data_IF_460780763056
#
_entry.id   IF_460780763056
#
_cell.length_a   1.000
_cell.length_b   1.000
_cell.length_c   1.000
_cell.angle_alpha   90.00
_cell.angle_beta   90.00
_cell.angle_gamma   90.00
#
_symmetry.space_group_name_H-M   'P 1'
#
loop_
_entity.id
_entity.type
_entity.pdbx_description
1 polymer ?
#
# COMPACT_ATOMS: atom_id res chain seq x y z
N UNK A 1 -14.21 3.63 18.94
CA UNK A 1 -14.30 4.99 18.72
C UNK A 1 -13.18 5.35 17.66
N UNK A 2 -12.00 5.11 18.08
CA UNK A 2 -10.50 5.36 17.82
C UNK A 2 -10.66 4.47 16.27
N UNK A 3 -10.72 3.30 15.81
CA UNK A 3 -10.77 2.67 14.22
C UNK A 3 -11.69 3.20 13.06
N UNK A 4 -12.57 3.75 13.69
CA UNK A 4 -13.54 4.30 12.77
C UNK A 4 -12.85 5.88 12.26
N UNK A 5 -12.20 6.62 13.20
CA UNK A 5 -11.85 7.97 12.85
C UNK A 5 -10.59 8.17 11.82
N UNK A 6 -9.51 6.77 11.83
CA UNK A 6 -8.75 6.25 10.93
C UNK A 6 -9.35 5.78 10.00
N UNK A 7 -10.63 4.98 9.67
CA UNK A 7 -11.15 4.45 8.67
C UNK A 7 -11.33 5.56 7.83
N UNK A 8 -12.23 6.46 7.92
CA UNK A 8 -12.97 7.47 7.40
C UNK A 8 -11.66 8.54 6.79
N UNK A 9 -10.57 8.79 7.52
CA UNK A 9 -9.13 9.61 7.58
C UNK A 9 -8.66 8.64 6.40
N UNK A 10 -8.29 7.85 6.27
CA UNK A 10 -7.50 7.17 5.30
C UNK A 10 -8.44 6.93 4.08
N UNK A 11 -9.91 6.94 3.92
CA UNK A 11 -11.02 7.03 3.07
C UNK A 11 -11.07 8.37 2.53
N UNK A 12 -11.15 9.28 3.02
CA UNK A 12 -10.47 10.72 2.85
C UNK A 12 -9.43 10.82 1.83
N UNK A 13 -8.49 10.66 2.17
CA UNK A 13 -7.12 10.28 1.94
C UNK A 13 -7.29 9.94 0.41
N UNK A 14 -7.81 8.15 0.54
CA UNK A 14 -8.20 7.78 -0.80
C UNK A 14 -8.55 8.39 -2.04
N UNK A 15 -9.97 9.17 -1.73
CA UNK A 15 -10.65 10.26 -2.26
C UNK A 15 -9.55 11.06 -2.95
N UNK A 16 -8.75 12.15 -2.10
CA UNK A 16 -7.71 12.99 -2.53
C UNK A 16 -6.89 12.69 -3.30
N UNK A 17 -6.27 11.40 -3.10
CA UNK A 17 -5.37 10.27 -4.11
C UNK A 17 -6.12 10.46 -5.34
N UNK A 18 -7.50 9.72 -5.38
CA UNK A 18 -8.14 9.49 -6.10
C UNK A 18 -8.32 10.79 -7.37
N UNK A 19 -8.80 11.98 -6.54
CA UNK A 19 -8.75 12.85 -7.57
C UNK A 19 -7.73 13.51 -8.51
N UNK A 20 -6.53 13.12 -7.61
CA UNK A 20 -5.29 13.65 -8.59
C UNK A 20 -4.96 12.82 -9.93
N UNK A 21 -4.18 14.31 -10.69
CA UNK A 21 -3.95 13.96 -12.38
C UNK A 21 -2.46 13.03 -12.03
N UNK A 22 -1.87 12.98 -11.07
CA UNK A 22 -0.70 12.42 -11.07
C UNK A 22 -0.82 10.39 -10.80
N UNK A 23 -0.54 9.71 -11.58
CA UNK A 23 -0.75 8.43 -11.88
C UNK A 23 -0.40 7.76 -10.81
N UNK A 24 0.87 7.84 -10.00
CA UNK A 24 0.98 7.42 -8.73
C UNK A 24 0.68 7.17 -7.45
N UNK A 25 -0.83 8.35 -7.59
CA UNK A 25 -2.10 8.96 -6.76
C UNK A 25 -2.79 7.70 -6.50
N UNK A 26 -3.06 7.54 -8.21
CA UNK A 26 -3.80 6.71 -7.78
C UNK A 26 -3.86 4.92 -7.51
N UNK A 27 -2.14 4.49 -6.83
CA UNK A 27 -1.85 3.38 -5.96
C UNK A 27 -1.76 3.78 -4.87
N UNK A 28 -1.64 4.95 -4.34
CA UNK A 28 -1.46 5.26 -3.24
C UNK A 28 -3.38 5.54 -2.37
N UNK A 29 -4.12 6.04 -3.37
CA UNK A 29 -5.56 6.15 -3.26
C UNK A 29 -6.00 4.26 -3.17
N UNK A 30 -5.70 2.94 -3.35
CA UNK A 30 -6.13 2.10 -3.65
C UNK A 30 -5.18 1.21 -2.40
N UNK A 31 -3.94 1.56 -1.90
CA UNK A 31 -3.75 1.22 -0.70
C UNK A 31 -4.47 1.83 0.70
N UNK A 32 -4.11 3.15 0.40
CA UNK A 32 -5.22 3.95 1.51
C UNK A 32 -6.66 3.30 1.60
N UNK A 33 -7.66 2.63 0.66
CA UNK A 33 -8.84 2.16 1.20
C UNK A 33 -8.65 1.07 1.46
N UNK A 34 -8.23 -0.06 0.95
CA UNK A 34 -7.78 -1.19 1.77
C UNK A 34 -7.46 -1.01 3.39
N UNK A 35 -6.69 0.14 3.67
CA UNK A 35 -6.62 0.47 5.25
C UNK A 35 -7.38 0.67 5.56
N UNK A 36 -8.52 1.82 4.81
CA UNK A 36 -9.69 2.17 5.40
C UNK A 36 -10.48 1.03 5.66
N UNK A 37 -10.86 0.24 5.04
CA UNK A 37 -11.71 -0.82 4.91
C UNK A 37 -11.77 -1.45 6.34
N UNK A 38 -10.32 -1.69 6.34
CA UNK A 38 -9.83 -2.89 7.35
C UNK A 38 -10.44 -2.02 8.98
N UNK A 39 -9.90 -0.95 8.62
CA UNK A 39 -9.84 -0.18 9.75
C UNK A 39 -11.66 0.35 10.50
N UNK A 40 -12.40 -0.22 9.46
CA UNK A 40 -14.14 0.43 9.55
C UNK A 40 -14.36 -0.70 9.92
N UNK A 41 -14.14 -2.02 9.24
CA UNK A 41 -14.67 -3.13 9.77
C UNK A 41 -14.39 -4.02 11.13
N UNK A 42 -12.99 -3.09 11.81
CA UNK A 42 -12.73 -3.70 13.06
C UNK A 42 -13.10 -2.48 13.94
N UNK A 43 -13.79 -1.48 13.55
CA UNK A 43 -14.77 -0.97 14.50
C UNK A 43 -15.70 -1.89 14.91
N UNK A 44 -15.74 -1.04 16.65
CA UNK A 44 -16.74 -2.02 17.65
C UNK A 44 -18.64 -2.45 17.24
N UNK A 45 -18.76 -0.98 16.01
CA UNK A 45 -20.14 -0.68 15.56
C UNK A 45 -20.25 -1.80 14.76
N UNK A 46 -19.61 -2.90 14.20
CA UNK A 46 -19.73 -3.28 12.72
C UNK A 46 -19.01 -4.87 13.05
N UNK A 47 -17.99 -4.98 13.99
CA UNK A 47 -17.25 -5.76 14.49
C UNK A 47 -17.10 -7.19 13.35
N UNK A 48 -17.07 -6.87 12.19
CA UNK A 48 -17.16 -8.75 11.63
C UNK A 48 -16.31 -8.76 11.62
N UNK A 49 -16.60 -10.70 11.72
CA UNK A 49 -16.08 -11.81 12.44
C UNK A 49 -14.65 -12.17 11.67
N UNK A 50 -13.26 -12.27 12.13
CA UNK A 50 -12.55 -12.29 11.78
C UNK A 50 -12.36 -13.96 9.97
N UNK A 51 -13.24 -15.24 10.66
CA UNK A 51 -12.87 -15.92 10.13
C UNK A 51 -14.07 -15.54 8.66
N UNK A 52 -14.61 -14.88 8.77
CA UNK A 52 -14.98 -14.06 7.38
C UNK A 52 -14.25 -14.48 6.36
N UNK A 53 -14.51 -15.20 5.18
CA UNK A 53 -14.03 -15.08 4.00
C UNK A 53 -13.07 -13.60 3.08
N UNK A 54 -14.34 -12.71 3.44
CA UNK A 54 -13.73 -11.49 2.81
C UNK A 54 -13.03 -10.76 3.73
N UNK A 55 -12.97 -11.07 5.00
CA UNK A 55 -12.04 -10.14 5.92
C UNK A 55 -10.47 -11.14 5.98
N UNK A 56 -10.36 -12.48 5.49
CA UNK A 56 -9.60 -12.38 5.34
C UNK A 56 -8.78 -11.77 3.94
N UNK A 57 -9.48 -12.02 3.48
CA UNK A 57 -8.74 -11.44 2.03
C UNK A 57 -8.32 -10.02 2.09
N UNK A 58 -9.42 -9.17 2.68
CA UNK A 58 -9.24 -7.91 3.24
C UNK A 58 -7.80 -7.69 4.12
N UNK A 59 -7.60 -8.63 4.98
CA UNK A 59 -6.65 -8.47 6.04
C UNK A 59 -4.87 -8.56 4.84
N UNK A 60 -5.09 -9.74 4.22
CA UNK A 60 -4.58 -9.89 3.28
C UNK A 60 -3.74 -9.00 2.33
N UNK A 61 -4.77 -8.66 1.70
CA UNK A 61 -5.13 -7.26 0.72
C UNK A 61 -3.87 -5.74 1.47
N UNK A 62 -4.34 -5.84 2.88
CA UNK A 62 -3.17 -4.64 3.63
C UNK A 62 -2.02 -5.28 3.73
N UNK A 63 -2.31 -6.32 4.46
CA UNK A 63 -0.65 -7.04 4.71
C UNK A 63 0.03 -7.35 3.30
N UNK A 64 0.14 -7.88 2.52
CA UNK A 64 0.40 -8.24 1.06
C UNK A 64 0.24 -7.67 -0.36
N UNK A 65 -0.40 -6.39 -0.09
CA UNK A 65 -0.24 -5.47 -0.79
C UNK A 65 -0.46 -4.12 -1.18
N UNK A 66 -1.07 -3.27 0.31
CA UNK A 66 -1.08 -2.34 0.31
C UNK A 66 0.47 -1.41 0.59
N UNK A 67 1.07 -2.18 1.69
CA UNK A 67 2.24 -1.92 2.46
C UNK A 67 3.11 -1.93 0.72
N UNK A 68 3.67 -2.83 0.22
CA UNK A 68 4.16 -2.39 -1.31
C UNK A 68 3.82 -1.37 -2.04
N UNK A 69 2.65 -1.26 -2.14
CA UNK A 69 1.72 0.13 -3.25
C UNK A 69 2.49 1.49 -2.40
N UNK A 70 2.60 1.65 -1.45
CA UNK A 70 2.84 2.53 -0.55
C UNK A 70 4.50 2.73 -0.70
N UNK A 71 5.12 1.92 -0.68
CA UNK A 71 6.88 1.76 -0.62
C UNK A 71 7.02 2.24 -2.50
N UNK A 72 6.08 1.68 -3.09
CA UNK A 72 6.30 1.89 -4.53
C UNK A 72 6.14 3.27 -5.19
N UNK A 73 5.29 3.97 -4.03
CA UNK A 73 5.03 5.21 -4.44
C UNK A 73 5.66 6.39 -3.73
N UNK A 74 6.13 5.96 -2.63
CA UNK A 74 7.72 6.78 -1.78
C UNK A 74 9.08 6.73 -2.71
N UNK A 75 9.24 5.47 -3.61
CA UNK A 75 10.26 5.52 -4.36
C UNK A 75 9.77 6.34 -5.62
N UNK A 76 8.61 6.05 -6.36
CA UNK A 76 8.07 7.47 -7.09
C UNK A 76 8.50 8.60 -6.85
N UNK A 77 8.29 9.48 -5.89
CA UNK A 77 8.69 10.53 -5.76
C UNK A 77 9.85 10.82 -5.19
N UNK A 78 10.71 9.24 -4.57
CA UNK A 78 12.48 9.90 -4.33
C UNK A 78 13.24 9.63 -5.87
N UNK A 79 12.64 8.53 -7.27
CA UNK A 79 13.65 8.89 -8.26
C UNK A 79 13.03 9.95 -8.99
N UNK A 80 11.81 10.42 -9.21
CA UNK A 80 11.18 11.62 -10.10
C UNK A 80 10.84 10.54 -11.22
N UNK A 81 10.56 9.53 -10.82
CA UNK A 81 9.96 8.27 -11.74
C UNK A 81 8.99 8.64 -12.20
N UNK A 82 8.79 8.96 -13.94
CA UNK A 82 6.96 9.05 -14.19
C UNK A 82 6.73 8.03 -14.64
N UNK A 83 5.99 7.31 -13.91
CA UNK A 83 4.70 6.38 -14.20
C UNK A 83 3.88 6.45 -16.04
N UNK A 84 3.71 5.84 -16.74
CA UNK A 84 2.38 5.70 -17.27
C UNK A 84 1.19 5.93 -16.81
N UNK A 85 0.04 6.05 -17.34
CA UNK A 85 -1.10 5.58 -16.06
C UNK A 85 -1.43 4.29 -16.16
N UNK A 86 -1.25 3.69 -16.89
CA UNK A 86 -1.43 2.16 -17.07
C UNK A 86 -0.62 1.62 -15.70
N UNK A 87 0.33 2.04 -15.67
CA UNK A 87 1.34 1.50 -14.49
C UNK A 87 0.95 0.85 -13.37
N UNK A 88 0.04 1.80 -12.78
CA UNK A 88 -0.41 1.47 -11.44
C UNK A 88 -0.99 0.12 -11.59
N UNK A 89 -2.03 -0.09 -12.72
CA UNK A 89 -2.66 -0.98 -12.79
C UNK A 89 -2.06 -2.50 -12.97
N UNK A 90 -0.94 -2.30 -13.76
CA UNK A 90 0.39 -3.43 -13.74
C UNK A 90 0.79 -3.92 -12.30
N UNK A 91 1.32 -2.82 -11.71
CA UNK A 91 1.79 -3.01 -10.25
C UNK A 91 1.03 -3.68 -9.18
N UNK A 92 -0.41 -3.18 -9.18
CA UNK A 92 -1.67 -3.89 -8.79
C UNK A 92 -1.51 -5.60 -8.56
N UNK A 93 -1.56 -5.60 -10.25
CA UNK A 93 -1.41 -7.24 -11.15
C UNK A 93 -0.39 -7.68 -10.46
N UNK A 94 0.39 -7.38 -11.02
CA UNK A 94 2.03 -8.28 -10.41
C UNK A 94 1.99 -8.59 -8.48
N UNK A 95 2.03 -7.58 -8.04
CA UNK A 95 1.09 -7.90 -6.28
C UNK A 95 0.25 -8.99 -6.01
N UNK A 96 -0.45 -8.91 -6.62
CA UNK A 96 -2.20 -9.97 -6.68
C UNK A 96 -1.44 -10.83 -6.96
N UNK A 97 -0.88 -11.10 -7.77
CA UNK A 97 -0.19 -12.46 -8.84
C UNK A 97 0.60 -13.05 -8.02
N UNK A 98 1.76 -12.26 -7.44
CA UNK A 98 2.72 -12.76 -6.46
C UNK A 98 2.60 -13.15 -4.81
N UNK A 99 1.32 -12.47 -4.40
CA UNK A 99 0.91 -13.19 -3.62
C UNK A 99 0.22 -14.47 -3.80
N UNK A 100 -0.70 -14.69 -4.76
CA UNK A 100 -1.57 -15.71 -4.91
C UNK A 100 -0.73 -16.65 -5.02
N UNK A 101 0.68 -16.37 -6.23
CA UNK A 101 1.77 -17.79 -6.05
C UNK A 101 2.15 -18.11 -4.80
N UNK A 102 2.32 -17.21 -3.49
CA UNK A 102 2.94 -17.69 -2.58
C UNK A 102 1.43 -18.43 -1.75
N UNK A 103 0.77 -18.28 -1.68
CA UNK A 103 -0.47 -19.31 -1.58
C UNK A 103 -0.12 -19.83 -2.07
N UNK A 104 -0.31 -20.50 -3.00
CA UNK A 104 -0.22 -21.64 -3.93
C UNK A 104 0.92 -22.69 -3.55
N UNK A 105 1.79 -22.00 -3.22
CA UNK A 105 3.46 -22.81 -2.92
C UNK A 105 3.48 -23.50 -1.90
N UNK A 106 2.45 -22.59 -0.48
CA UNK A 106 2.46 -22.69 0.90
C UNK A 106 3.93 -22.07 1.42
N UNK A 107 4.22 -21.13 1.07
CA UNK A 107 5.68 -20.33 0.87
C UNK A 107 5.17 -18.97 1.57
N UNK A 108 3.78 -18.85 1.97
CA UNK A 108 3.13 -17.40 2.41
C UNK A 108 4.44 -16.55 3.43
N UNK A 109 4.81 -17.93 4.68
CA UNK A 109 5.72 -16.96 5.55
C UNK A 109 6.68 -16.60 5.17
N UNK A 110 7.81 -17.05 4.09
CA UNK A 110 9.24 -16.74 3.97
C UNK A 110 9.16 -15.60 2.52
N UNK A 111 8.05 -15.55 2.17
CA UNK A 111 7.58 -14.46 0.68
C UNK A 111 7.45 -13.69 1.82
N UNK A 112 6.23 -13.56 2.66
CA UNK A 112 6.46 -12.19 3.33
C UNK A 112 7.75 -11.59 3.97
N UNK A 113 8.48 -12.43 4.90
CA UNK A 113 9.91 -11.78 4.74
C UNK A 113 10.41 -11.28 3.86
N UNK A 114 10.57 -12.19 2.47
CA UNK A 114 11.14 -11.37 1.55
C UNK A 114 10.70 -10.12 1.21
N UNK A 115 9.57 -10.22 0.57
CA UNK A 115 8.88 -8.65 0.49
C UNK A 115 8.78 -7.88 1.54
N UNK A 116 8.44 -7.89 2.65
CA UNK A 116 9.20 -6.92 3.42
C UNK A 116 10.57 -6.46 3.61
N UNK A 117 11.32 -7.24 4.01
CA UNK A 117 12.44 -6.95 3.63
C UNK A 117 12.97 -6.47 2.50
N UNK A 118 12.54 -6.52 1.35
CA UNK A 118 12.42 -5.73 -0.35
C UNK A 118 12.19 -4.19 -0.03
N UNK A 119 10.90 -4.30 0.38
CA UNK A 119 10.20 -2.81 0.58
C UNK A 119 10.83 -1.71 2.27
N UNK A 120 11.22 -2.52 2.46
CA UNK A 120 11.74 -2.16 3.69
C UNK A 120 13.66 -1.53 2.80
N UNK A 121 13.80 -2.00 2.70
CA UNK A 121 15.16 -1.43 1.38
C UNK A 121 15.01 -0.61 0.66
N UNK A 122 13.60 -0.61 -0.28
CA UNK A 122 13.21 0.21 -0.89
C UNK A 122 12.81 1.90 -0.48
N UNK A 123 12.35 1.98 1.07
CA UNK A 123 12.10 2.68 1.66
C UNK A 123 13.03 3.50 2.06
N UNK A 124 14.35 2.64 2.75
CA UNK A 124 15.30 2.69 3.32
C UNK A 124 16.07 4.01 2.10
N UNK A 125 16.46 3.49 1.06
CA UNK A 125 16.97 4.02 -0.67
C UNK A 125 16.28 5.42 -0.85
N UNK A 126 14.88 5.03 -0.39
CA UNK A 126 14.04 7.00 -0.64
C UNK A 126 14.03 7.51 0.21
N UNK A 127 14.29 6.78 1.05
CA UNK A 127 14.89 8.07 2.41
C UNK A 127 15.89 8.90 1.98
N UNK A 128 17.27 8.32 1.75
CA UNK A 128 18.43 8.13 1.27
C UNK A 128 18.33 9.44 0.38
N UNK A 129 17.38 8.75 -0.83
CA UNK A 129 17.51 10.06 -1.66
C UNK A 129 16.41 11.03 -1.69
N UNK A 130 15.62 11.26 -0.88
CA UNK A 130 15.18 12.55 -0.78
C UNK A 130 15.92 12.98 -0.01
N UNK A 131 16.75 12.99 1.20
CA UNK A 131 17.50 13.61 2.04
C UNK A 131 18.74 14.08 1.20
N UNK A 132 19.22 13.32 0.75
CA UNK A 132 20.32 14.28 -0.51
C UNK A 132 19.55 15.10 -1.21
N UNK A 133 18.61 15.23 -1.72
CA UNK A 133 17.73 16.53 -2.30
C UNK A 133 17.63 17.45 -2.03
N UNK A 134 17.43 17.59 -0.49
CA UNK A 134 16.87 18.11 0.66
C UNK A 134 17.96 18.75 0.71
N UNK A 135 19.47 18.17 0.82
CA UNK A 135 20.48 18.98 1.21
C UNK A 135 20.77 19.83 -0.28
N UNK A 136 20.80 19.46 -1.74
CA UNK A 136 21.20 19.71 -2.46
C UNK A 136 20.33 21.42 -2.35
N UNK A 137 18.98 21.53 -2.10
CA UNK A 137 18.23 22.31 -2.29
C UNK A 137 18.92 23.89 -1.66
N UNK A 138 19.28 23.64 -0.32
CA UNK A 138 19.48 24.39 0.93
C UNK A 138 21.26 25.34 0.21
N UNK A 139 21.63 24.10 -1.06
CA UNK A 139 22.89 25.71 -1.37
C UNK A 139 22.65 25.96 -2.72
#
# INVERSE_FOLDING_TARGET
>A
MLPIIFGFAFAWLAYTCWQSQVPSNKTAALASLFIALQQITHAPLINLSADHAGMLMLSNSVSYISLPLIALVVLHFSLAWQWQTATWGRIFLGLAALFELGRRTGLNADYLIVIIGLWIAVLVVSAGLLSQQWSISQR
#
